data_IF_099055908728
#
_entry.id   IF_099055908728
#
_cell.length_a   1.000
_cell.length_b   1.000
_cell.length_c   1.000
_cell.angle_alpha   90.00
_cell.angle_beta   90.00
_cell.angle_gamma   90.00
#
_symmetry.space_group_name_H-M   'P 1'
#
loop_
_entity.id
_entity.type
_entity.pdbx_description
1 polymer ?
#
# COMPACT_ATOMS: atom_id res chain seq x y z
N UNK A 1 -10.02 25.31 -39.95
CA UNK A 1 -10.53 24.62 -38.80
C UNK A 1 -10.76 23.41 -39.46
N UNK A 2 -10.38 22.50 -38.68
CA UNK A 2 -10.88 20.83 -38.83
C UNK A 2 -11.71 21.17 -38.00
N UNK A 3 -12.74 20.86 -38.47
CA UNK A 3 -14.07 20.49 -37.37
C UNK A 3 -13.62 19.07 -36.69
N UNK A 4 -13.96 18.99 -35.06
CA UNK A 4 -14.05 18.12 -34.13
C UNK A 4 -14.74 17.12 -34.87
N UNK A 5 -15.78 17.41 -35.32
CA UNK A 5 -17.59 16.90 -35.69
C UNK A 5 -17.11 15.35 -36.51
N UNK A 6 -15.66 15.37 -37.28
CA UNK A 6 -15.73 14.86 -38.13
C UNK A 6 -14.54 13.34 -37.66
N UNK A 7 -14.71 13.95 -36.31
CA UNK A 7 -13.61 12.56 -36.09
C UNK A 7 -14.31 11.18 -34.94
N UNK A 8 -14.05 10.05 -34.69
CA UNK A 8 -14.74 9.47 -33.58
C UNK A 8 -14.84 9.94 -32.59
N UNK A 9 -15.68 9.68 -31.10
CA UNK A 9 -16.17 10.09 -30.40
C UNK A 9 -16.61 8.85 -29.24
N UNK A 10 -15.82 8.94 -28.27
CA UNK A 10 -16.26 8.18 -27.42
C UNK A 10 -16.17 8.53 -26.28
N UNK A 11 -17.82 8.26 -25.35
CA UNK A 11 -18.21 8.64 -24.55
C UNK A 11 -17.84 7.40 -23.32
N UNK A 12 -16.77 8.25 -22.01
CA UNK A 12 -17.12 7.16 -21.49
C UNK A 12 -17.68 6.84 -20.06
N UNK A 13 -17.40 6.09 -18.99
CA UNK A 13 -18.57 5.70 -17.59
C UNK A 13 -18.91 7.38 -16.96
N UNK A 14 -17.40 7.90 -16.87
CA UNK A 14 -17.56 8.88 -15.99
C UNK A 14 -17.66 10.68 -16.88
N UNK A 15 -18.72 10.26 -18.00
CA UNK A 15 -19.22 11.42 -18.53
C UNK A 15 -18.31 12.07 -19.25
N UNK A 16 -17.07 11.90 -19.40
CA UNK A 16 -16.24 12.67 -20.19
C UNK A 16 -16.32 11.96 -21.57
N UNK A 17 -15.73 12.61 -22.45
CA UNK A 17 -15.66 12.49 -24.29
C UNK A 17 -14.32 12.25 -24.62
N UNK A 18 -13.88 11.22 -25.29
CA UNK A 18 -12.99 11.24 -26.20
C UNK A 18 -12.85 11.50 -27.60
N UNK A 19 -12.19 12.59 -28.05
CA UNK A 19 -12.35 12.75 -29.66
C UNK A 19 -10.87 12.01 -30.19
N UNK A 20 -11.07 11.09 -31.18
CA UNK A 20 -9.70 10.54 -31.69
C UNK A 20 -9.26 11.54 -32.97
N UNK A 21 -8.66 12.49 -32.89
CA UNK A 21 -7.86 12.79 -34.32
C UNK A 21 -6.80 12.42 -35.01
N UNK A 22 -6.91 11.56 -36.41
CA UNK A 22 -5.34 10.82 -36.69
C UNK A 22 -4.48 10.01 -35.69
N UNK A 23 -5.53 9.23 -35.16
CA UNK A 23 -4.72 8.37 -33.46
C UNK A 23 -4.58 8.92 -32.58
N UNK A 24 -4.92 10.30 -32.54
CA UNK A 24 -4.72 11.09 -31.37
C UNK A 24 -5.58 10.89 -30.10
N UNK A 25 -5.81 10.74 -29.17
CA UNK A 25 -7.03 10.89 -28.10
C UNK A 25 -6.90 12.59 -27.38
N UNK A 26 -7.70 13.04 -27.74
CA UNK A 26 -8.07 14.34 -27.12
C UNK A 26 -9.23 13.71 -25.88
N UNK A 27 -8.61 14.26 -24.58
CA UNK A 27 -9.59 13.81 -23.64
C UNK A 27 -10.40 15.40 -23.59
N UNK A 28 -12.09 15.12 -23.66
CA UNK A 28 -12.88 16.07 -22.65
C UNK A 28 -13.43 16.11 -21.86
N UNK A 29 -13.05 16.69 -20.48
CA UNK A 29 -13.39 15.94 -19.36
C UNK A 29 -15.03 16.71 -18.81
N UNK A 30 -15.66 16.43 -18.18
CA UNK A 30 -16.36 17.35 -17.49
C UNK A 30 -16.32 18.13 -16.36
N UNK A 31 -15.49 19.01 -16.60
CA UNK A 31 -14.89 19.99 -15.59
C UNK A 31 -15.06 21.37 -15.60
N UNK A 32 -14.64 22.26 -14.64
CA UNK A 32 -14.93 23.43 -14.85
C UNK A 32 -13.87 24.06 -15.81
N UNK A 33 -13.07 23.56 -16.06
CA UNK A 33 -12.34 24.56 -17.30
C UNK A 33 -12.47 24.11 -18.70
N UNK A 34 -13.49 22.57 -19.38
CA UNK A 34 -13.65 22.32 -20.35
C UNK A 34 -15.42 22.54 -20.71
N UNK A 35 -16.06 23.26 -19.20
CA UNK A 35 -17.63 23.13 -19.65
C UNK A 35 -17.94 23.31 -20.78
N UNK A 36 -17.54 24.69 -21.40
CA UNK A 36 -18.36 25.15 -23.07
C UNK A 36 -17.61 23.94 -24.13
N UNK A 37 -16.72 23.12 -24.17
CA UNK A 37 -16.21 22.65 -25.67
C UNK A 37 -16.81 20.90 -24.79
N UNK A 38 -17.20 20.75 -23.73
CA UNK A 38 -18.01 19.41 -22.72
C UNK A 38 -19.35 19.65 -23.38
N UNK A 39 -19.61 20.85 -22.97
CA UNK A 39 -21.28 20.48 -23.46
C UNK A 39 -21.35 20.92 -25.02
N UNK A 40 -20.43 21.32 -25.56
CA UNK A 40 -20.61 21.46 -27.07
C UNK A 40 -20.66 20.01 -28.05
N UNK A 41 -19.60 18.96 -27.01
CA UNK A 41 -19.47 18.20 -28.24
C UNK A 41 -20.79 17.04 -26.92
N UNK A 42 -21.21 16.89 -25.89
CA UNK A 42 -22.38 16.03 -25.21
C UNK A 42 -23.64 16.84 -25.97
N UNK A 43 -23.74 17.76 -26.58
CA UNK A 43 -25.32 18.11 -27.65
C UNK A 43 -24.60 17.19 -28.54
N UNK A 44 -23.45 17.73 -29.50
CA UNK A 44 -23.62 16.60 -30.70
C UNK A 44 -23.98 15.67 -31.13
N UNK A 45 -22.76 14.64 -29.33
CA UNK A 45 -23.15 13.32 -29.17
C UNK A 45 -24.20 13.17 -28.84
N UNK A 46 -25.34 13.57 -28.13
CA UNK A 46 -26.83 13.12 -28.13
C UNK A 46 -27.89 13.33 -29.46
N UNK A 47 -26.86 14.57 -30.78
CA UNK A 47 -28.02 14.46 -31.82
C UNK A 47 -27.38 13.46 -33.23
N UNK A 48 -26.17 12.73 -32.66
CA UNK A 48 -25.50 11.76 -33.77
C UNK A 48 -25.18 10.56 -33.01
N UNK A 49 -25.73 9.58 -32.28
CA UNK A 49 -25.79 8.67 -31.46
C UNK A 49 -24.78 7.33 -32.19
N UNK A 50 -25.31 7.72 -33.18
CA UNK A 50 -24.48 6.35 -34.98
C UNK A 50 -23.12 7.32 -34.59
N UNK A 51 -22.31 8.38 -33.95
CA UNK A 51 -20.99 8.46 -34.05
C UNK A 51 -20.23 8.53 -33.31
N UNK A 52 -20.97 8.22 -31.94
CA UNK A 52 -20.43 7.80 -30.47
C UNK A 52 -20.17 6.33 -30.18
N UNK A 53 -19.33 6.41 -30.05
CA UNK A 53 -18.97 4.28 -29.48
C UNK A 53 -18.79 4.76 -27.73
N UNK A 54 -20.06 3.57 -27.04
CA UNK A 54 -19.27 4.05 -25.82
C UNK A 54 -18.29 2.81 -25.46
N UNK A 55 -17.85 3.55 -24.22
CA UNK A 55 -16.35 2.84 -23.50
C UNK A 55 -16.44 1.73 -23.09
N UNK A 56 -16.16 0.70 -23.28
CA UNK A 56 -16.95 -0.72 -22.61
C UNK A 56 -16.38 -0.52 -21.68
N UNK A 57 -17.69 -1.37 -20.93
CA UNK A 57 -17.11 -0.88 -19.14
C UNK A 57 -16.04 -1.90 -18.57
N UNK A 58 -15.52 -1.19 -17.57
CA UNK A 58 -14.12 -2.06 -17.44
C UNK A 58 -14.27 -3.70 -16.91
N UNK A 59 -13.61 -4.64 -17.12
CA UNK A 59 -14.05 -6.17 -16.53
C UNK A 59 -14.06 -6.03 -15.30
N UNK A 60 -15.36 -6.39 -14.71
CA UNK A 60 -15.34 -6.60 -13.36
C UNK A 60 -14.77 -7.40 -12.71
N UNK A 61 -14.04 -7.11 -11.77
CA UNK A 61 -12.67 -8.11 -11.07
C UNK A 61 -13.02 -9.51 -11.01
N UNK A 62 -12.89 -10.60 -11.20
CA UNK A 62 -12.75 -11.76 -10.80
C UNK A 62 -12.74 -12.54 -9.31
N UNK A 63 -13.22 -13.17 -8.33
CA UNK A 63 -12.89 -13.42 -6.93
C UNK A 63 -11.58 -14.03 -6.86
N UNK A 64 -11.20 -14.11 -7.51
CA UNK A 64 -9.82 -14.98 -7.86
C UNK A 64 -9.03 -13.46 -7.72
N UNK A 65 -9.41 -12.84 -8.41
CA UNK A 65 -8.11 -11.15 -8.73
C UNK A 65 -7.94 -10.32 -7.36
N UNK A 66 -9.94 -10.36 -6.62
CA UNK A 66 -10.11 -9.81 -5.61
C UNK A 66 -9.46 -10.37 -4.59
N UNK A 67 -9.37 -11.74 -4.60
CA UNK A 67 -8.66 -12.39 -3.74
C UNK A 67 -7.02 -12.43 -3.30
N UNK A 68 -6.50 -12.14 -4.58
CA UNK A 68 -5.26 -12.14 -4.80
C UNK A 68 -5.33 -10.55 -4.24
N UNK A 69 -5.53 -9.69 -4.60
CA UNK A 69 -5.80 -8.08 -4.12
C UNK A 69 -5.59 -8.19 -2.72
N UNK A 70 -6.08 -8.63 -2.22
CA UNK A 70 -6.94 -8.71 -0.57
C UNK A 70 -5.17 -9.04 0.12
N UNK A 71 -4.73 -10.40 -0.46
CA UNK A 71 -3.72 -11.15 -0.20
C UNK A 71 -2.35 -10.48 -0.12
N UNK A 72 -2.37 -8.88 -1.11
CA UNK A 72 -0.95 -8.10 -1.49
C UNK A 72 -1.34 -7.23 -0.27
N UNK A 73 -2.83 -6.71 -0.42
CA UNK A 73 -2.98 -5.68 0.59
C UNK A 73 -2.71 -6.03 2.01
N UNK A 74 -3.40 -6.83 2.50
CA UNK A 74 -2.76 -7.81 4.04
C UNK A 74 -1.29 -7.76 3.95
N UNK A 75 -0.91 -8.27 3.11
CA UNK A 75 0.83 -8.68 3.42
C UNK A 75 1.34 -7.28 3.69
N UNK A 76 1.10 -6.39 2.79
CA UNK A 76 1.90 -4.77 2.66
C UNK A 76 1.47 -4.12 4.12
N UNK A 77 0.04 -4.41 4.96
CA UNK A 77 -0.06 -4.23 6.12
C UNK A 77 0.63 -4.81 7.11
N UNK A 78 0.71 -6.32 7.08
CA UNK A 78 2.33 -6.09 8.20
C UNK A 78 3.60 -5.96 7.87
N UNK A 79 3.79 -5.36 6.47
CA UNK A 79 5.08 -5.12 6.79
C UNK A 79 5.07 -3.48 6.97
N UNK A 80 4.29 -2.90 7.01
CA UNK A 80 3.87 -1.41 7.56
C UNK A 80 4.21 -1.34 9.12
N UNK A 81 3.44 -2.62 9.67
CA UNK A 81 3.19 -2.41 11.09
C UNK A 81 4.88 -3.09 11.35
N UNK A 82 5.60 -3.69 11.14
CA UNK A 82 6.50 -4.20 11.39
C UNK A 82 7.48 -2.97 11.15
N UNK A 83 7.38 -1.80 9.99
CA UNK A 83 8.57 -1.04 10.29
C UNK A 83 8.11 0.66 11.05
N UNK A 84 6.62 0.24 11.61
CA UNK A 84 6.34 1.17 12.38
C UNK A 84 7.05 1.10 13.83
N UNK A 85 6.94 0.11 14.26
CA UNK A 85 7.52 -0.58 15.36
C UNK A 85 9.28 -0.57 15.66
N UNK A 86 10.00 -0.67 14.37
CA UNK A 86 11.06 -0.25 14.39
C UNK A 86 11.25 1.20 14.27
N UNK A 87 10.29 2.03 13.36
CA UNK A 87 10.50 3.59 13.85
C UNK A 87 10.19 4.20 15.11
N UNK A 88 9.54 3.58 15.89
CA UNK A 88 8.92 4.05 17.62
C UNK A 88 10.27 3.47 18.43
N UNK A 89 10.92 2.50 17.79
CA UNK A 89 12.09 2.25 19.01
C UNK A 89 13.63 3.27 18.76
N UNK A 90 13.80 3.44 19.88
CA UNK A 90 14.97 4.59 19.73
C UNK A 90 16.67 4.25 19.28
N UNK A 91 16.39 2.74 19.22
CA UNK A 91 17.42 2.09 18.47
C UNK A 91 16.96 1.00 17.50
N UNK A 92 17.24 0.99 16.56
CA UNK A 92 17.11 -0.71 15.05
C UNK A 92 17.05 -1.79 15.70
N UNK A 93 16.40 -2.55 15.63
CA UNK A 93 15.82 -4.33 15.80
C UNK A 93 17.73 -4.76 15.69
N UNK A 94 17.97 -4.44 14.49
CA UNK A 94 20.09 -4.10 14.18
C UNK A 94 20.72 -4.06 15.41
N UNK A 95 20.81 -2.79 15.41
CA UNK A 95 21.70 -2.29 17.12
C UNK A 95 21.41 -3.04 17.86
N UNK A 96 20.38 -3.27 18.38
CA UNK A 96 20.10 -4.27 19.60
C UNK A 96 21.07 -5.54 19.49
N UNK A 97 20.74 -6.27 18.48
CA UNK A 97 21.33 -7.37 17.98
C UNK A 97 22.76 -7.62 18.57
N UNK A 98 23.19 -6.18 17.19
CA UNK A 98 24.54 -5.67 17.49
C UNK A 98 25.12 -5.96 18.86
N UNK A 99 24.64 -5.13 19.79
CA UNK A 99 24.76 -4.99 20.90
C UNK A 99 24.81 -5.80 21.64
N UNK A 100 23.84 -6.96 21.43
CA UNK A 100 23.50 -7.94 22.45
C UNK A 100 25.28 -9.07 22.13
N UNK A 101 25.72 -8.91 20.93
CA UNK A 101 26.48 -10.44 20.48
C UNK A 101 27.54 -9.41 20.31
N UNK A 102 27.89 -8.51 20.89
CA UNK A 102 29.67 -7.86 20.78
C UNK A 102 29.89 -8.75 22.05
N UNK A 103 31.21 -9.15 22.26
CA UNK A 103 31.42 -9.68 23.18
C UNK A 103 32.16 -8.63 24.39
N UNK A 104 31.88 -8.72 25.61
CA UNK A 104 32.40 -7.89 26.72
C UNK A 104 33.40 -7.44 27.03
N UNK A 105 34.68 -8.64 26.13
CA UNK A 105 36.14 -8.15 26.02
C UNK A 105 36.21 -6.94 24.70
N UNK A 106 35.25 -7.54 23.55
CA UNK A 106 35.52 -6.28 22.79
C UNK A 106 35.23 -5.03 23.36
N UNK A 107 33.97 -4.76 24.22
CA UNK A 107 33.76 -3.41 24.47
C UNK A 107 34.53 -2.98 25.50
N UNK A 108 35.41 -4.07 26.27
CA UNK A 108 36.34 -3.26 27.38
C UNK A 108 37.24 -2.98 26.70
N UNK A 109 38.34 -3.30 25.53
CA UNK A 109 39.04 -3.00 24.87
C UNK A 109 38.75 -1.45 24.19
N UNK A 110 37.80 -1.53 24.05
CA UNK A 110 37.24 -0.25 23.10
C UNK A 110 36.74 0.91 23.82
N UNK A 111 36.74 0.99 25.26
CA UNK A 111 36.42 1.82 26.39
C UNK A 111 34.97 2.65 26.01
N UNK A 112 34.30 1.75 25.50
CA UNK A 112 33.09 2.13 24.82
C UNK A 112 32.36 0.56 25.44
N UNK A 113 31.76 0.64 26.78
CA UNK A 113 30.48 0.08 27.19
C UNK A 113 29.08 0.45 26.26
N UNK A 114 28.97 -0.05 25.30
CA UNK A 114 28.02 0.18 24.34
C UNK A 114 26.30 0.16 25.17
N UNK A 115 26.63 -0.92 25.94
CA UNK A 115 25.54 -0.44 26.68
C UNK A 115 25.91 -0.99 28.08
N UNK A 116 25.30 -0.21 29.48
CA UNK A 116 25.13 -0.24 30.51
C UNK A 116 24.64 -1.92 30.78
N UNK A 117 24.60 -2.11 31.88
CA UNK A 117 24.05 -3.59 32.50
C UNK A 117 22.91 -4.15 32.69
N UNK A 118 22.34 -2.67 32.85
CA UNK A 118 20.69 -2.14 32.64
C UNK A 118 20.12 -2.34 31.26
N UNK A 119 20.54 -1.18 30.44
CA UNK A 119 20.42 -1.27 29.44
C UNK A 119 20.28 -2.77 28.45
N UNK A 120 21.37 -3.82 28.85
CA UNK A 120 21.52 -4.68 28.01
C UNK A 120 20.57 -5.76 28.20
N UNK A 121 20.09 -5.06 29.96
CA UNK A 121 19.15 -6.51 30.07
C UNK A 121 17.35 -5.43 29.45
N UNK A 122 17.14 -4.16 29.61
CA UNK A 122 16.22 -3.84 28.87
C UNK A 122 16.42 -4.45 27.11
N UNK A 123 17.40 -4.31 27.05
CA UNK A 123 17.20 -4.67 25.23
C UNK A 123 17.18 -6.39 24.83
N UNK A 124 17.19 -6.91 25.99
CA UNK A 124 17.20 -8.43 25.63
C UNK A 124 15.44 -8.36 25.62
N UNK A 125 14.89 -8.09 26.88
CA UNK A 125 13.34 -8.18 26.79
C UNK A 125 12.87 -7.53 25.60
N UNK A 126 13.25 -6.31 24.90
CA UNK A 126 12.92 -6.12 24.25
C UNK A 126 12.99 -6.84 22.82
N UNK A 127 14.28 -7.44 22.39
CA UNK A 127 14.67 -8.46 21.91
C UNK A 127 13.53 -9.60 21.44
N UNK A 128 13.40 -10.22 22.84
CA UNK A 128 12.87 -11.28 23.15
C UNK A 128 10.98 -11.25 22.54
N UNK A 129 10.66 -10.18 23.00
CA UNK A 129 9.13 -9.49 22.59
C UNK A 129 9.31 -9.38 20.98
N UNK A 130 10.50 -8.67 20.23
CA UNK A 130 9.89 -8.61 19.00
C UNK A 130 9.87 -9.66 18.05
N UNK A 131 11.36 -10.54 18.69
CA UNK A 131 11.07 -12.10 18.17
C UNK A 131 9.69 -13.03 18.38
N UNK A 132 9.09 -12.92 19.35
CA UNK A 132 7.97 -13.10 19.70
C UNK A 132 6.98 -12.54 18.42
N UNK A 133 6.78 -11.48 18.49
CA UNK A 133 5.90 -11.21 17.42
C UNK A 133 5.79 -11.37 16.25
N UNK A 134 7.56 -11.34 15.86
CA UNK A 134 7.48 -11.97 14.32
C UNK A 134 7.60 -12.99 14.10
N UNK A 135 7.87 -14.42 14.96
CA UNK A 135 7.43 -15.24 14.33
C UNK A 135 5.90 -15.44 14.76
N UNK A 136 4.43 -14.95 15.34
CA UNK A 136 3.66 -15.02 15.56
C UNK A 136 3.08 -14.57 13.97
N UNK A 137 3.76 -13.19 13.24
CA UNK A 137 3.37 -12.20 12.10
C UNK A 137 3.60 -13.45 11.02
N UNK A 138 4.77 -14.12 11.19
CA UNK A 138 4.92 -14.84 10.22
C UNK A 138 3.82 -15.97 10.03
N UNK A 139 3.85 -16.91 11.21
CA UNK A 139 2.38 -17.55 11.12
C UNK A 139 0.71 -16.79 10.66
N UNK A 140 0.69 -15.64 10.82
CA UNK A 140 -0.58 -15.17 10.47
C UNK A 140 -0.36 -14.73 9.10
N UNK A 141 0.98 -14.42 8.11
CA UNK A 141 1.28 -14.50 7.06
C UNK A 141 0.82 -15.71 6.39
N UNK A 142 1.56 -16.97 6.34
CA UNK A 142 1.20 -18.22 6.28
C UNK A 142 -0.46 -18.09 6.24
N UNK A 143 -1.04 -17.37 7.06
CA UNK A 143 -2.92 -17.53 6.79
C UNK A 143 -3.71 -16.92 5.97
N UNK A 144 -3.06 -15.76 6.17
CA UNK A 144 -3.34 -14.70 4.66
C UNK A 144 -3.04 -15.80 3.50
N UNK A 145 -2.24 -16.36 3.14
CA UNK A 145 -1.18 -16.45 1.70
C UNK A 145 -2.42 -18.01 1.71
N UNK A 146 -3.08 -18.70 2.73
CA UNK A 146 -3.46 -19.68 2.40
C UNK A 146 -5.11 -19.57 2.27
N UNK A 147 -5.14 -18.32 2.93
CA UNK A 147 -6.69 -18.39 2.80
C UNK A 147 -7.78 -18.26 1.15
N UNK A 148 -9.47 -18.79 1.46
CA UNK A 148 -9.68 -18.84 -0.08
C UNK A 148 -10.70 -17.94 0.19
N UNK A 149 -10.91 -16.92 0.87
CA UNK A 149 -12.17 -15.86 0.68
C UNK A 149 -11.21 -14.48 0.85
N UNK A 150 -11.79 -13.49 0.32
CA UNK A 150 -11.30 -12.25 0.94
C UNK A 150 -11.45 -11.70 2.43
N UNK A 151 -12.56 -12.19 3.04
CA UNK A 151 -12.87 -12.41 3.87
C UNK A 151 -12.35 -13.24 5.45
N UNK A 152 -11.90 -14.41 4.99
CA UNK A 152 -10.61 -14.63 5.82
C UNK A 152 -9.70 -14.06 5.53
N UNK A 153 -9.09 -13.36 4.71
CA UNK A 153 -7.89 -12.36 4.71
C UNK A 153 -7.61 -11.60 5.47
N UNK A 154 -9.71 -10.71 5.20
CA UNK A 154 -9.30 -9.52 6.29
C UNK A 154 -9.87 -9.58 7.58
N UNK A 155 -9.92 -11.38 7.82
CA UNK A 155 -9.97 -11.77 9.39
C UNK A 155 -8.47 -11.39 9.92
N UNK A 156 -7.37 -12.04 9.15
CA UNK A 156 -5.81 -11.95 9.75
C UNK A 156 -5.61 -10.53 10.58
N UNK A 157 -4.88 -10.37 11.63
CA UNK A 157 -4.45 -8.99 11.73
C UNK A 157 -3.59 -9.11 12.60
N UNK A 158 -2.24 -8.09 12.36
CA UNK A 158 -1.03 -8.36 12.55
C UNK A 158 -0.91 -8.06 14.47
N UNK A 159 -0.08 -9.09 14.79
CA UNK A 159 0.24 -8.78 16.14
C UNK A 159 1.08 -7.46 16.36
N UNK A 160 0.78 -6.66 16.92
CA UNK A 160 1.38 -5.50 17.78
C UNK A 160 2.10 -5.55 18.80
N UNK A 161 3.22 -5.20 19.15
CA UNK A 161 3.64 -5.31 20.80
C UNK A 161 3.09 -4.05 21.60
N UNK A 162 2.49 -3.88 23.24
CA UNK A 162 2.53 -2.68 23.14
C UNK A 162 3.95 -1.90 23.33
N UNK A 163 4.25 -1.03 22.53
CA UNK A 163 4.99 -0.10 22.24
C UNK A 163 5.34 1.05 23.41
N UNK A 164 4.20 1.28 24.49
CA UNK A 164 4.13 2.29 25.39
C UNK A 164 5.23 1.29 26.68
N UNK A 165 4.73 0.28 26.75
CA UNK A 165 5.47 -0.82 27.90
C UNK A 165 6.87 -1.41 27.77
N UNK A 166 7.35 -1.43 25.92
CA UNK A 166 8.38 -1.21 25.50
C UNK A 166 9.20 0.18 25.49
N UNK A 167 9.22 1.22 25.22
CA UNK A 167 9.49 2.61 25.32
C UNK A 167 9.85 3.14 26.51
N UNK A 168 8.90 2.29 27.63
CA UNK A 168 9.17 2.80 29.31
C UNK A 168 10.41 2.08 29.88
N UNK A 169 10.46 1.12 29.10
CA UNK A 169 11.92 -0.12 29.60
C UNK A 169 13.10 0.51 28.82
N UNK A 170 13.78 1.71 28.25
CA UNK A 170 14.67 2.49 27.63
C UNK A 170 14.85 3.40 28.19
#
# INVERSE_FOLDING_TARGET
>A
MISWQSFPITRRADGSYVITNNGLPYHVPNSDGFTALWAEVDTYAQAHPEQVTDEPAPPVPTEEELLARAKTLKTSEFDRAMADIDAKLARSTSDIVAAMLTPATLAAETDAALLSADELEKSKVIFVTLRQVQAQNRVLREQVQTAQSVEEVQAVEPVIPDMAALAARE
#
